data_IF_962342256531
#
_entry.id   IF_962342256531
#
_cell.length_a   1.000
_cell.length_b   1.000
_cell.length_c   1.000
_cell.angle_alpha   90.00
_cell.angle_beta   90.00
_cell.angle_gamma   90.00
#
_symmetry.space_group_name_H-M   'P 1'
#
loop_
_entity.id
_entity.type
_entity.pdbx_description
1 polymer ?
#
# COMPACT_ATOMS: atom_id res chain seq x y z
N UNK A 1 10.39 21.96 -6.08
CA UNK A 1 9.69 20.58 -5.85
C UNK A 1 10.83 19.72 -6.76
N UNK A 2 11.84 19.28 -5.38
CA UNK A 2 13.29 18.31 -5.88
C UNK A 2 12.87 17.02 -6.71
N UNK A 3 13.54 16.73 -7.51
CA UNK A 3 13.92 15.63 -8.36
C UNK A 3 13.91 14.04 -7.54
N UNK A 4 14.12 14.14 -6.17
CA UNK A 4 14.22 13.09 -4.75
C UNK A 4 13.12 12.94 -4.56
N UNK A 5 11.65 14.23 -4.32
CA UNK A 5 10.55 13.91 -3.79
C UNK A 5 9.40 13.22 -4.86
N UNK A 6 9.63 13.68 -6.24
CA UNK A 6 9.33 13.22 -7.17
C UNK A 6 9.49 11.58 -7.36
N UNK A 7 10.99 11.17 -7.04
CA UNK A 7 11.31 9.25 -7.13
C UNK A 7 10.63 8.89 -5.69
N UNK A 8 10.44 9.69 -4.77
CA UNK A 8 9.57 8.64 -3.53
C UNK A 8 8.27 8.73 -4.07
N UNK A 9 7.75 9.99 -4.40
CA UNK A 9 6.09 10.42 -4.81
C UNK A 9 5.78 8.61 -5.90
N UNK A 10 7.17 8.51 -6.10
CA UNK A 10 6.81 7.35 -7.47
C UNK A 10 7.25 6.11 -7.40
N UNK A 11 7.41 6.34 -6.12
CA UNK A 11 8.35 4.42 -5.70
C UNK A 11 7.33 3.40 -5.93
N UNK A 12 5.80 3.84 -5.99
CA UNK A 12 4.82 2.62 -5.64
C UNK A 12 4.23 2.55 -7.08
N UNK A 13 4.66 3.37 -8.17
CA UNK A 13 4.42 2.79 -9.13
C UNK A 13 5.28 1.64 -10.01
N UNK A 14 6.31 1.24 -9.30
CA UNK A 14 7.25 0.28 -9.04
C UNK A 14 6.21 -1.28 -9.18
N UNK A 15 5.52 -0.89 -8.21
CA UNK A 15 4.50 -2.19 -7.78
C UNK A 15 3.73 -2.66 -9.02
N UNK A 16 3.24 -1.56 -9.70
CA UNK A 16 2.09 -1.90 -11.03
C UNK A 16 2.69 -2.94 -11.70
N UNK A 17 3.90 -3.03 -12.28
CA UNK A 17 4.63 -3.69 -13.09
C UNK A 17 4.93 -4.92 -12.58
N UNK A 18 5.33 -5.19 -11.24
CA UNK A 18 5.97 -6.47 -10.48
C UNK A 18 4.19 -7.17 -9.87
N UNK A 19 3.05 -6.35 -9.97
CA UNK A 19 2.20 -7.26 -9.48
C UNK A 19 1.65 -7.98 -11.42
N UNK A 20 1.62 -7.01 -12.42
CA UNK A 20 1.64 -7.75 -13.71
C UNK A 20 2.43 -8.74 -14.11
N UNK A 21 3.46 -8.95 -13.81
CA UNK A 21 4.26 -10.25 -14.28
C UNK A 21 4.21 -11.22 -13.01
N UNK A 22 4.12 -11.27 -12.04
CA UNK A 22 4.28 -11.93 -10.73
C UNK A 22 3.01 -13.11 -10.22
N UNK A 23 1.84 -11.91 -10.82
CA UNK A 23 0.32 -12.76 -10.80
C UNK A 23 0.07 -13.57 -12.27
N UNK A 24 -0.80 -14.85 -11.95
CA UNK A 24 -1.03 -15.65 -12.93
C UNK A 24 -2.44 -14.89 -14.24
N UNK A 25 -2.11 -14.97 -15.07
CA UNK A 25 -3.07 -14.24 -16.55
C UNK A 25 -4.55 -14.00 -15.89
N UNK A 26 -5.46 -14.87 -15.30
CA UNK A 26 -6.31 -14.89 -15.01
C UNK A 26 -6.84 -13.70 -13.33
N UNK A 27 -6.16 -13.63 -12.91
CA UNK A 27 -5.94 -12.84 -11.47
C UNK A 27 -5.36 -11.42 -11.55
N UNK A 28 -4.24 -11.05 -12.91
CA UNK A 28 -3.63 -10.04 -12.65
C UNK A 28 -4.01 -8.96 -12.58
N UNK A 29 -5.62 -8.74 -13.13
CA UNK A 29 -5.85 -7.52 -13.08
C UNK A 29 -6.90 -6.99 -11.84
N UNK A 30 -7.26 -8.51 -10.84
CA UNK A 30 -7.71 -8.06 -9.75
C UNK A 30 -5.99 -7.68 -8.48
N UNK A 31 -5.64 -8.03 -8.60
CA UNK A 31 -3.88 -7.55 -8.37
C UNK A 31 -3.13 -6.21 -8.64
N UNK A 32 -3.80 -6.04 -10.03
CA UNK A 32 -3.67 -4.32 -10.45
C UNK A 32 -4.39 -3.41 -9.67
N UNK A 33 -5.74 -3.94 -9.79
CA UNK A 33 -6.45 -2.96 -9.06
C UNK A 33 -6.29 -2.62 -7.73
N UNK A 34 -5.96 -3.92 -7.08
CA UNK A 34 -5.89 -3.52 -5.24
C UNK A 34 -4.19 -3.32 -5.17
N UNK A 35 -3.88 -3.02 -6.04
CA UNK A 35 -2.30 -2.57 -5.51
C UNK A 35 -2.42 -0.59 -5.79
N UNK A 36 -3.32 -0.52 -7.14
CA UNK A 36 -4.06 0.65 -7.55
C UNK A 36 -5.00 1.57 -6.47
N UNK A 37 -5.74 0.77 -5.84
CA UNK A 37 -6.60 0.87 -4.74
C UNK A 37 -5.52 1.70 -3.25
N UNK A 38 -4.61 0.47 -2.93
CA UNK A 38 -3.74 0.62 -2.01
C UNK A 38 -2.60 1.91 -2.03
N UNK A 39 -2.58 2.68 -3.58
CA UNK A 39 -1.49 3.68 -3.44
C UNK A 39 -2.75 4.59 -3.67
N UNK A 40 -4.14 4.51 -3.71
CA UNK A 40 -4.99 5.99 -3.98
C UNK A 40 -5.50 6.03 -2.42
N UNK A 41 -5.19 5.13 -1.92
CA UNK A 41 -5.63 4.88 0.17
C UNK A 41 -4.48 5.37 0.57
N UNK A 42 -3.21 5.79 0.20
CA UNK A 42 -2.03 5.89 1.07
C UNK A 42 -2.08 7.71 0.82
N UNK A 43 -2.14 8.03 -0.53
CA UNK A 43 -2.26 9.37 -0.49
C UNK A 43 -3.26 10.00 0.04
N UNK A 44 -4.67 9.02 -0.09
CA UNK A 44 -5.69 10.12 0.67
C UNK A 44 -5.65 9.85 2.26
N UNK A 45 -4.58 9.13 3.21
CA UNK A 45 -4.84 8.92 4.39
C UNK A 45 -3.50 10.19 4.63
N UNK A 46 -2.03 10.14 4.17
CA UNK A 46 -1.30 11.28 4.55
C UNK A 46 -2.00 12.58 4.03
N UNK A 47 -2.62 13.26 2.74
CA UNK A 47 -3.22 14.40 2.79
C UNK A 47 -4.14 14.70 3.72
N UNK A 48 -5.27 13.54 4.66
CA UNK A 48 -6.02 13.94 5.91
C UNK A 48 -5.34 14.14 7.01
N UNK A 49 -3.92 13.30 7.35
CA UNK A 49 -3.37 13.86 8.46
C UNK A 49 -2.50 15.14 8.04
N UNK A 50 -1.87 15.28 6.71
CA UNK A 50 -1.26 16.88 6.82
C UNK A 50 -2.53 17.78 6.93
N UNK A 51 -4.13 17.66 6.70
CA UNK A 51 -4.98 18.53 6.69
C UNK A 51 -4.96 18.72 8.41
N UNK A 52 -4.96 17.97 9.27
CA UNK A 52 -4.81 17.89 10.31
C UNK A 52 -3.76 18.91 11.33
N UNK A 53 -2.96 19.32 10.52
CA UNK A 53 -1.85 19.90 10.96
C UNK A 53 -0.65 19.63 11.82
N UNK A 54 -0.67 18.32 11.89
CA UNK A 54 0.34 17.51 12.30
C UNK A 54 1.14 16.79 11.38
N UNK A 55 2.43 17.59 10.79
CA UNK A 55 3.19 17.13 9.80
C UNK A 55 4.05 16.06 10.33
N UNK A 56 4.33 15.92 11.58
CA UNK A 56 5.31 14.83 12.19
C UNK A 56 4.76 13.56 13.15
N UNK A 57 3.19 13.77 13.06
CA UNK A 57 2.66 12.78 13.60
C UNK A 57 1.94 13.07 15.27
N UNK A 58 0.89 12.50 15.90
CA UNK A 58 0.51 13.07 17.00
C UNK A 58 1.04 13.20 17.92
N UNK A 59 2.00 12.18 18.18
CA UNK A 59 2.68 11.85 19.32
C UNK A 59 3.93 11.85 19.17
N UNK A 60 4.67 12.64 18.45
CA UNK A 60 6.21 12.90 17.88
C UNK A 60 7.08 12.34 18.48
N UNK A 61 6.72 11.25 18.45
CA UNK A 61 7.62 10.02 19.17
C UNK A 61 8.68 9.43 18.20
N UNK A 62 8.82 9.84 16.48
CA UNK A 62 9.65 9.23 15.81
C UNK A 62 9.55 10.81 14.89
N UNK A 63 11.12 11.21 14.28
CA UNK A 63 10.85 12.45 13.33
C UNK A 63 10.79 11.93 11.99
N UNK A 64 10.20 10.96 11.89
CA UNK A 64 10.42 10.72 9.91
C UNK A 64 9.02 10.85 9.14
N UNK A 65 9.65 11.62 8.29
CA UNK A 65 8.00 11.85 7.10
C UNK A 65 6.66 10.77 6.90
N UNK A 66 6.13 11.04 7.32
CA UNK A 66 4.43 10.38 7.27
C UNK A 66 4.60 9.60 6.00
N UNK A 67 4.64 10.16 4.93
CA UNK A 67 4.57 9.65 3.47
C UNK A 67 5.41 8.72 3.57
N UNK A 68 6.29 8.55 3.96
CA UNK A 68 7.62 7.11 4.03
C UNK A 68 7.44 6.67 4.58
N UNK A 69 6.44 6.35 5.92
CA UNK A 69 6.10 5.63 7.18
C UNK A 69 4.72 4.58 6.14
N UNK A 70 4.00 5.47 5.94
CA UNK A 70 3.06 4.87 5.00
C UNK A 70 3.34 4.00 3.76
N UNK A 71 4.51 4.67 3.26
CA UNK A 71 5.11 3.61 1.87
C UNK A 71 5.97 2.28 2.15
N UNK A 72 6.33 2.72 3.41
CA UNK A 72 6.96 1.12 3.89
C UNK A 72 5.81 0.46 4.62
N UNK A 73 4.80 0.62 5.12
CA UNK A 73 4.28 -0.42 5.52
C UNK A 73 3.30 -1.02 4.67
N UNK A 74 2.73 0.01 3.29
CA UNK A 74 2.11 -0.43 2.35
C UNK A 74 2.45 -1.36 1.64
N UNK A 75 4.21 -1.30 1.21
CA UNK A 75 4.97 -1.83 0.36
C UNK A 75 5.57 -3.59 0.91
N UNK A 76 4.99 -3.22 2.58
CA UNK A 76 5.35 -5.04 3.17
C UNK A 76 3.98 -5.32 3.13
N UNK A 77 2.93 -4.89 3.07
CA UNK A 77 1.51 -5.64 2.66
C UNK A 77 1.33 -5.95 1.33
N UNK A 78 1.88 -5.28 0.19
CA UNK A 78 1.68 -5.58 -0.68
C UNK A 78 2.60 -6.77 -1.06
N UNK A 79 3.96 -6.66 -1.26
CA UNK A 79 4.69 -7.93 -1.09
C UNK A 79 4.13 -9.08 -0.26
N UNK A 80 3.46 -8.85 0.64
CA UNK A 80 2.77 -10.23 0.93
C UNK A 80 1.70 -10.46 0.28
N UNK A 81 0.70 -9.54 -0.15
CA UNK A 81 -0.29 -10.47 -1.14
C UNK A 81 0.40 -10.83 -2.32
N UNK A 82 1.12 -10.29 -3.05
CA UNK A 82 2.52 -10.88 -3.85
C UNK A 82 2.76 -12.10 -3.89
N UNK A 83 3.15 -12.63 -2.55
CA UNK A 83 3.70 -14.23 -2.20
C UNK A 83 2.17 -14.83 -2.53
N UNK A 84 1.55 -14.46 -1.47
CA UNK A 84 0.17 -15.20 -1.50
C UNK A 84 -0.19 -15.61 -2.87
N UNK A 85 -0.55 -14.26 -3.18
CA UNK A 85 -1.10 -14.35 -4.82
C UNK A 85 -0.08 -14.98 -6.19
N UNK A 86 0.83 -15.41 -5.70
CA UNK A 86 1.74 -16.41 -6.69
C UNK A 86 1.58 -17.71 -6.52
N UNK A 87 1.38 -18.21 -5.08
CA UNK A 87 1.27 -19.61 -4.41
C UNK A 87 -0.24 -19.95 -4.85
N UNK A 88 -1.07 -19.14 -4.29
CA UNK A 88 -2.45 -19.96 -4.60
C UNK A 88 -3.37 -19.60 -5.85
N UNK A 89 -2.32 -20.49 -7.21
CA UNK A 89 -3.33 -20.14 -8.80
C UNK A 89 -4.25 -21.08 -9.25
N UNK A 90 -5.22 -21.96 -8.36
CA UNK A 90 -6.67 -22.04 -8.40
C UNK A 90 -7.76 -22.45 -7.45
N UNK A 91 -7.33 -21.10 -6.59
CA UNK A 91 -8.09 -21.07 -5.30
C UNK A 91 -9.57 -20.20 -6.45
N UNK A 92 -10.72 -20.31 -5.80
CA UNK A 92 -12.11 -20.13 -6.35
C UNK A 92 -11.88 -18.17 -5.98
N UNK A 93 -12.39 -17.79 -7.57
CA UNK A 93 -12.03 -15.88 -7.31
C UNK A 93 -12.81 -15.31 -5.89
N UNK A 94 -13.83 -16.07 -5.06
CA UNK A 94 -14.15 -15.18 -4.06
C UNK A 94 -13.09 -15.52 -2.70
N UNK A 95 -12.55 -16.54 -2.90
CA UNK A 95 -11.27 -16.43 -1.59
C UNK A 95 -10.61 -15.54 -1.80
N UNK A 96 -10.22 -15.58 -3.15
CA UNK A 96 -9.21 -14.57 -3.38
C UNK A 96 -9.24 -12.75 -3.25
N UNK A 97 -10.88 -12.79 -3.73
CA UNK A 97 -11.33 -10.82 -3.38
C UNK A 97 -11.17 -11.27 -1.71
N UNK A 98 -11.83 -11.86 -0.80
CA UNK A 98 -11.50 -12.29 0.88
C UNK A 98 -9.94 -11.93 0.74
N UNK A 99 -9.55 -12.65 0.74
CA UNK A 99 -7.98 -12.24 1.10
C UNK A 99 -7.33 -10.88 0.96
N UNK A 100 -7.72 -10.37 -0.33
CA UNK A 100 -7.30 -9.24 -0.94
C UNK A 100 -7.87 -8.07 0.27
N UNK A 101 -9.36 -8.18 0.32
CA UNK A 101 -10.12 -7.21 1.38
C UNK A 101 -9.01 -7.37 2.83
N UNK A 102 -9.32 -8.56 3.02
CA UNK A 102 -8.69 -8.75 4.41
C UNK A 102 -6.87 -7.69 4.75
N UNK A 103 -6.56 -8.28 3.44
CA UNK A 103 -4.87 -7.38 3.43
C UNK A 103 -4.85 -6.50 3.25
N UNK A 104 -5.89 -5.48 2.91
CA UNK A 104 -6.34 -3.98 2.16
C UNK A 104 -6.56 -3.39 3.77
N UNK A 105 -7.50 -4.16 4.60
CA UNK A 105 -7.96 -3.01 5.93
C UNK A 105 -6.66 -3.34 7.05
N UNK A 106 -6.07 -4.75 6.93
CA UNK A 106 -4.75 -4.52 7.76
C UNK A 106 -3.65 -3.46 7.34
N UNK A 107 -3.60 -3.80 6.02
CA UNK A 107 -2.65 -2.63 5.57
C UNK A 107 -3.29 -0.29 5.98
N UNK A 108 -4.37 -0.82 6.23
CA UNK A 108 -5.22 0.41 6.18
C UNK A 108 -5.03 0.80 7.87
N UNK A 109 -5.10 0.23 8.58
CA UNK A 109 -5.51 0.32 9.75
C UNK A 109 -3.65 0.26 10.46
N UNK A 110 -3.13 -0.86 10.01
CA UNK A 110 -1.78 -0.66 10.57
C UNK A 110 -0.98 0.79 9.84
N UNK A 111 -1.20 1.50 8.74
CA UNK A 111 -0.76 2.38 8.18
C UNK A 111 -1.24 4.00 8.91
N UNK A 112 -2.09 3.51 9.16
CA UNK A 112 -3.22 4.75 10.12
C UNK A 112 -2.49 4.72 11.52
N UNK A 113 -2.42 3.66 12.44
CA UNK A 113 -1.52 3.53 14.00
C UNK A 113 -0.15 4.06 13.22
N UNK A 114 0.75 3.82 12.43
CA UNK A 114 2.14 3.95 12.62
C UNK A 114 2.04 5.92 12.12
N UNK A 115 1.15 6.12 11.29
CA UNK A 115 0.98 7.70 10.90
C UNK A 115 0.18 8.25 11.80
N UNK A 116 0.07 7.92 12.99
CA UNK A 116 -0.76 8.21 14.17
C UNK A 116 0.75 8.59 14.96
N UNK A 117 1.42 7.69 14.95
CA UNK A 117 2.64 7.48 16.29
C UNK A 117 3.75 8.69 15.71
#
# INVERSE_FOLDING_TARGET
MDIMGLIHDWADVIWIPIAAVSVHKGQRIKAVVFVLFCMATMRLQDELIRDTGYETGYLNFMHSDIFNRAQISYSVFIVLYLILSHYSPNTKGAVYMAASISIYFMAFFTSMFIMLL
#
